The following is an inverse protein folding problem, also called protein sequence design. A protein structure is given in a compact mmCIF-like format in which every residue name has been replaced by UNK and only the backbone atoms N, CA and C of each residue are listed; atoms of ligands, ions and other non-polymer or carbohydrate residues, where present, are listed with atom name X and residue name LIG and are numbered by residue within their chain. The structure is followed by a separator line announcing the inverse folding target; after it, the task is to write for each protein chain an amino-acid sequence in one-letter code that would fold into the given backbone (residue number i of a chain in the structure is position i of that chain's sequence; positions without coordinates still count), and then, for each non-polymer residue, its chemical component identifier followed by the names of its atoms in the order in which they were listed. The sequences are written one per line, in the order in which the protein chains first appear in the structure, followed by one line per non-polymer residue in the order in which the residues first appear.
data_IF_633258964671
#
_entry.id   IF_633258964671
#
_cell.length_a   1.000
_cell.length_b   1.000
_cell.length_c   1.000
_cell.angle_alpha   90.00
_cell.angle_beta   90.00
_cell.angle_gamma   90.00
#
_symmetry.space_group_name_H-M   'P 1'
#
loop_
_entity.id
_entity.type
_entity.pdbx_description
1 polymer ?
#
# COMPACT_ATOMS: atom_id res chain seq x y z
N UNK A 1 1.38 -8.76 -15.63
CA UNK A 1 0.99 -8.93 -14.48
C UNK A 1 0.16 -7.74 -14.26
N UNK A 2 -1.19 -8.06 -13.68
CA UNK A 2 -2.44 -7.02 -13.64
C UNK A 2 -2.46 -6.25 -12.44
N UNK A 3 -2.52 -4.84 -12.20
CA UNK A 3 -2.55 -3.92 -11.10
C UNK A 3 -3.86 -3.80 -10.49
N UNK A 4 -4.68 -3.54 -11.21
CA UNK A 4 -6.06 -4.09 -10.59
C UNK A 4 -6.09 -5.24 -9.83
N UNK A 5 -6.00 -6.28 -10.25
CA UNK A 5 -6.60 -7.84 -9.58
C UNK A 5 -5.65 -7.81 -8.38
N UNK A 6 -4.60 -7.17 -8.44
CA UNK A 6 -3.74 -7.19 -6.86
C UNK A 6 -4.36 -6.22 -6.12
N UNK A 7 -4.49 -4.90 -6.47
CA UNK A 7 -5.50 -3.78 -5.44
C UNK A 7 -6.67 -4.34 -4.94
N UNK A 8 -7.89 -5.26 -6.00
CA UNK A 8 -9.00 -5.81 -5.85
C UNK A 8 -8.28 -6.98 -4.83
N UNK A 9 -7.51 -7.55 -4.54
CA UNK A 9 -6.86 -9.26 -3.69
C UNK A 9 -6.47 -7.93 -1.97
N UNK A 10 -5.71 -7.57 -2.45
CA UNK A 10 -5.51 -6.65 -0.74
C UNK A 10 -6.48 -6.14 -0.68
N UNK A 11 -7.45 -5.57 -0.65
CA UNK A 11 -8.71 -4.73 -0.27
C UNK A 11 -9.36 -5.41 -0.12
N UNK A 12 -10.08 -6.66 -0.22
CA UNK A 12 -10.60 -8.33 -0.08
C UNK A 12 -10.06 -8.48 1.30
N UNK A 13 -9.06 -8.97 1.55
CA UNK A 13 -8.27 -9.52 2.30
C UNK A 13 -8.30 -8.79 3.72
N UNK A 14 -8.08 -7.17 3.48
CA UNK A 14 -7.95 -6.07 4.05
C UNK A 14 -9.00 -6.28 4.91
N UNK A 15 -10.44 -6.40 3.95
CA UNK A 15 -11.65 -5.66 4.58
C UNK A 15 -12.46 -7.19 5.13
N UNK A 16 -12.14 -8.20 4.72
CA UNK A 16 -12.33 -9.50 5.49
C UNK A 16 -11.55 -9.45 6.90
N UNK A 17 -10.66 -9.00 7.42
CA UNK A 17 -10.14 -8.56 8.65
C UNK A 17 -11.30 -7.76 9.51
N UNK A 18 -11.39 -7.29 8.89
CA UNK A 18 -12.23 -5.85 9.63
C UNK A 18 -13.74 -6.46 9.68
N UNK A 19 -14.51 -7.08 8.63
CA UNK A 19 -15.32 -7.77 8.78
C UNK A 19 -15.13 -8.87 10.58
N UNK A 20 -14.35 -9.33 10.38
CA UNK A 20 -13.83 -10.10 11.70
C UNK A 20 -13.64 -9.67 12.84
N UNK A 21 -14.04 -8.11 12.76
CA UNK A 21 -13.59 -7.26 14.12
C UNK A 21 -12.37 -6.77 14.52
N UNK A 22 -11.19 -6.79 13.61
CA UNK A 22 -10.11 -6.66 13.53
C UNK A 22 -9.99 -5.00 13.72
N UNK A 23 -8.61 -4.56 14.45
CA UNK A 23 -8.93 -3.02 14.21
C UNK A 23 -8.41 -3.00 12.75
N UNK A 24 -7.70 -1.73 12.62
CA UNK A 24 -7.31 -1.20 11.05
C UNK A 24 -5.80 -1.41 10.76
N UNK A 25 -5.36 -1.39 12.23
CA UNK A 25 -3.40 -1.67 12.33
C UNK A 25 -3.28 -3.02 12.22
N UNK A 26 -4.49 -3.69 13.11
CA UNK A 26 -3.79 -5.46 12.82
C UNK A 26 -4.50 -6.33 11.72
N UNK A 27 -5.67 -5.17 10.98
CA UNK A 27 -5.93 -5.97 9.49
C UNK A 27 -5.06 -5.20 8.61
N UNK A 28 -3.75 -4.27 8.69
CA UNK A 28 -2.91 -3.94 7.81
C UNK A 28 -2.19 -5.30 8.29
N UNK A 29 -1.28 -5.39 9.35
CA UNK A 29 -0.38 -6.36 9.39
C UNK A 29 -1.05 -7.06 8.72
N UNK A 30 -1.70 -8.21 9.21
CA UNK A 30 -2.43 -9.89 8.18
C UNK A 30 -2.09 -9.57 7.30
N UNK A 31 -2.52 -7.87 6.12
CA UNK A 31 -2.41 -8.18 4.84
C UNK A 31 -0.82 -8.26 4.60
N UNK A 32 -0.22 -7.33 5.43
CA UNK A 32 1.29 -7.48 4.86
C UNK A 32 2.37 -8.71 5.14
N UNK A 33 1.64 -9.09 6.07
CA UNK A 33 2.52 -10.51 7.03
C UNK A 33 1.77 -11.82 6.56
N UNK A 34 -0.11 -11.85 6.42
CA UNK A 34 -0.20 -13.01 6.04
C UNK A 34 -0.79 -13.67 4.81
N UNK A 35 -0.53 -12.21 4.07
CA UNK A 35 -1.75 -12.41 2.60
C UNK A 35 -0.19 -12.84 1.60
N UNK A 36 -0.37 -14.23 1.21
CA UNK A 36 0.70 -15.12 0.09
C UNK A 36 1.24 -13.89 -0.86
N UNK A 37 3.09 -13.51 -0.57
CA UNK A 37 3.43 -13.00 -1.43
C UNK A 37 4.12 -13.27 -2.84
N UNK A 38 3.11 -13.75 -3.98
CA UNK A 38 3.16 -14.04 -5.25
C UNK A 38 4.68 -13.67 -5.90
N UNK A 39 5.04 -12.52 -6.12
CA UNK A 39 6.30 -11.41 -6.47
C UNK A 39 7.24 -10.63 -5.70
N UNK A 40 8.11 -10.52 -5.75
CA UNK A 40 8.79 -9.61 -4.72
C UNK A 40 8.25 -7.84 -4.85
N UNK A 41 7.82 -7.91 -6.22
CA UNK A 41 6.59 -6.45 -6.45
C UNK A 41 5.22 -6.22 -5.34
N UNK A 42 5.06 -7.25 -4.95
CA UNK A 42 4.19 -7.26 -3.79
C UNK A 42 4.38 -6.66 -2.05
N UNK A 43 6.08 -6.69 -2.22
CA UNK A 43 6.81 -5.54 -1.08
C UNK A 43 6.38 -4.08 -1.24
N UNK A 44 5.86 -3.75 -2.42
CA UNK A 44 5.66 -3.02 -2.85
C UNK A 44 3.88 -2.34 -3.16
N UNK A 45 3.43 -3.05 -3.54
CA UNK A 45 2.13 -2.75 -4.09
C UNK A 45 1.02 -2.92 -2.64
N UNK A 46 1.28 -3.88 -1.98
CA UNK A 46 0.41 -4.03 -0.77
C UNK A 46 0.27 -3.27 -0.25
N UNK A 47 1.75 -2.34 0.39
CA UNK A 47 1.51 -1.12 1.51
C UNK A 47 0.89 -0.10 0.69
N UNK A 48 1.48 0.17 -0.11
CA UNK A 48 0.87 1.30 -1.31
C UNK A 48 -0.52 1.71 -1.22
N UNK A 49 -1.51 0.38 -1.72
CA UNK A 49 -2.93 -0.02 -1.85
C UNK A 49 -3.05 0.72 -0.53
N UNK A 50 -2.59 -0.16 0.97
CA UNK A 50 -2.90 0.40 2.10
C UNK A 50 -3.20 1.84 2.20
N UNK A 51 -1.73 2.73 2.07
CA UNK A 51 -1.27 4.02 2.07
C UNK A 51 -2.72 4.72 1.46
N UNK A 52 -3.31 4.05 0.21
CA UNK A 52 -4.10 4.97 -0.30
C UNK A 52 -5.46 4.41 0.42
N UNK A 53 -5.82 3.62 0.92
CA UNK A 53 -7.10 3.55 1.46
C UNK A 53 -7.08 4.53 2.88
N UNK A 54 -6.06 4.30 3.35
CA UNK A 54 -5.32 5.35 4.90
C UNK A 54 -5.95 6.09 4.55
N UNK A 55 -5.46 7.19 3.61
CA UNK A 55 -5.56 7.92 3.07
C UNK A 55 -6.50 8.81 2.77
N UNK A 56 -7.96 7.97 2.26
CA UNK A 56 -9.20 8.60 1.85
C UNK A 56 -9.87 8.31 3.05
N UNK A 57 -9.64 7.89 4.28
CA UNK A 57 -10.41 7.80 5.15
C UNK A 57 -9.86 8.58 6.60
N UNK A 58 -8.83 9.44 6.95
CA UNK A 58 -8.30 10.43 7.39
C UNK A 58 -8.00 9.38 8.94
N UNK A 59 -7.63 8.07 8.70
CA UNK A 59 -6.68 7.20 9.65
C UNK A 59 -5.66 7.50 9.68
N UNK A 60 -5.64 7.71 11.68
CA UNK A 60 -4.49 7.77 11.83
C UNK A 60 -3.27 6.27 11.80
N UNK A 61 -1.63 6.94 11.23
CA UNK A 61 -0.85 5.57 10.65
C UNK A 61 -0.22 5.37 12.16
N UNK A 62 0.06 3.70 12.54
CA UNK A 62 1.04 3.63 13.46
C UNK A 62 2.40 3.68 12.93
N UNK A 63 3.72 4.26 13.63
CA UNK A 63 5.02 4.56 13.59
C UNK A 63 5.77 3.32 12.27
N UNK A 64 5.45 1.85 12.76
CA UNK A 64 5.57 0.87 12.19
C UNK A 64 4.90 0.92 10.59
N UNK A 65 3.31 1.10 10.34
CA UNK A 65 2.85 1.22 9.02
C UNK A 65 3.49 2.15 8.16
N UNK A 66 3.83 3.72 9.06
CA UNK A 66 4.50 4.75 8.46
C UNK A 66 5.94 3.80 7.58
N UNK A 67 6.62 3.22 8.73
CA UNK A 67 8.16 2.67 8.33
C UNK A 67 7.67 1.89 6.96
N UNK A 68 6.92 0.98 7.48
CA UNK A 68 6.67 -0.03 6.15
C UNK A 68 5.76 0.59 4.62
N UNK A 69 4.85 1.80 4.81
CA UNK A 69 4.90 2.87 3.72
C UNK A 69 6.41 3.25 3.03
N UNK A 70 6.67 4.04 3.84
CA UNK A 70 8.11 4.58 3.15
C UNK A 70 9.27 3.74 2.87
N UNK A 71 9.15 2.82 3.54
CA UNK A 71 10.19 2.05 2.76
C UNK A 71 9.99 1.01 1.10
N UNK A 72 8.15 1.22 1.23
CA UNK A 72 7.99 0.69 0.03
C UNK A 72 8.06 1.90 -0.74
N UNK A 73 7.44 3.07 -0.82
CA UNK A 73 7.83 4.09 -1.74
C UNK A 73 9.37 4.43 -2.13
N UNK A 74 10.18 4.10 -1.62
CA UNK A 74 11.60 4.05 -1.77
C UNK A 74 12.04 2.71 -2.76
N UNK A 75 11.51 1.76 -2.37
CA UNK A 75 11.62 0.90 -3.79
C UNK A 75 10.97 1.30 -4.56
N UNK A 76 9.79 1.50 -4.89
CA UNK A 76 9.38 2.18 -5.68
C UNK A 76 10.00 3.01 -6.86
N UNK A 77 10.57 3.96 -5.96
CA UNK A 77 11.50 4.71 -6.83
C UNK A 77 13.17 4.39 -7.51
N UNK A 78 13.59 3.68 -6.19
CA UNK A 78 14.34 2.79 -7.16
C UNK A 78 14.92 1.81 -8.04
N UNK A 79 13.56 1.69 -8.37
CA UNK A 79 12.91 0.29 -9.28
C UNK A 79 12.57 1.04 -10.79
N UNK A 80 13.18 0.75 -11.97
CA UNK A 80 13.37 0.87 -13.23
C UNK A 80 11.81 0.76 -13.87
N UNK A 81 10.91 1.11 -14.42
CA UNK A 81 9.28 0.83 -14.73
C UNK A 81 9.31 -0.28 -15.32
N UNK A 82 10.11 -0.82 -15.87
CA UNK A 82 10.10 -2.23 -16.68
C UNK A 82 10.11 -3.23 -15.72
N UNK A 83 10.49 -3.05 -14.30
CA UNK A 83 10.51 -4.39 -13.62
C UNK A 83 9.81 -4.38 -13.11
N UNK A 84 8.41 -3.49 -12.91
CA UNK A 84 7.01 -3.93 -12.58
C UNK A 84 6.33 -4.83 -13.88
N UNK A 85 6.68 -5.46 -14.57
CA UNK A 85 5.72 -6.05 -15.73
C UNK A 85 4.26 -5.69 -15.95
N UNK A 86 4.09 -4.20 -15.82
CA UNK A 86 2.51 -3.78 -15.60
C UNK A 86 2.51 -3.42 -17.51
N UNK A 87 1.13 -3.38 -17.85
CA UNK A 87 0.93 -2.54 -18.75
C UNK A 87 1.15 -0.94 -18.39
N UNK A 88 0.70 -0.27 -19.52
CA UNK A 88 0.98 1.07 -19.27
C UNK A 88 0.10 1.87 -18.30
N UNK A 89 -1.17 1.32 -18.62
CA UNK A 89 -2.43 1.83 -18.15
C UNK A 89 -2.50 1.13 -16.68
N UNK A 90 -2.16 -0.05 -16.44
CA UNK A 90 -1.55 -0.07 -14.71
C UNK A 90 -0.71 0.52 -14.36
N UNK A 91 0.48 0.57 -14.59
CA UNK A 91 1.33 1.38 -14.28
C UNK A 91 1.56 2.54 -13.59
N UNK A 92 0.23 3.82 -14.95
CA UNK A 92 -0.45 5.01 -14.72
C UNK A 92 -1.22 5.04 -13.15
N UNK A 93 -2.02 4.05 -13.31
CA UNK A 93 -2.50 4.03 -12.31
C UNK A 93 -1.94 3.57 -11.11
N UNK A 94 -1.10 2.98 -10.78
CA UNK A 94 -0.58 2.40 -9.49
C UNK A 94 0.36 3.36 -9.15
N UNK A 95 1.15 4.01 -10.28
CA UNK A 95 1.98 5.98 -9.98
C UNK A 95 0.88 6.75 -9.43
N UNK A 96 -0.45 6.53 -9.64
CA UNK A 96 -1.02 7.44 -8.84
C UNK A 96 -1.28 7.07 -7.34
N UNK A 97 -1.64 5.66 -7.14
CA UNK A 97 -2.26 4.92 -5.92
C UNK A 97 -0.48 5.81 -5.14
N UNK A 98 0.20 5.63 -5.93
CA UNK A 98 2.30 6.14 -5.32
C UNK A 98 2.10 7.05 -4.98
N UNK A 99 1.42 8.44 -5.95
CA UNK A 99 1.27 9.58 -5.08
C UNK A 99 1.13 9.84 -4.31
N UNK A 100 -1.02 9.21 -4.05
CA UNK A 100 -1.55 9.20 -2.55
C UNK A 100 -0.86 9.06 -1.86
N UNK A 101 -0.35 7.67 -1.76
CA UNK A 101 0.73 7.53 -0.76
C UNK A 101 1.51 8.19 -0.16
N UNK A 102 2.51 8.91 -1.38
CA UNK A 102 3.59 10.24 -0.88
C UNK A 102 3.06 11.51 0.13
N UNK A 103 1.30 11.74 -0.55
CA UNK A 103 0.95 12.67 -0.22
C UNK A 103 0.59 12.58 1.59
N UNK A 104 -0.24 11.33 1.74
CA UNK A 104 -0.32 10.65 2.84
C UNK A 104 0.83 10.93 3.82
N UNK A 105 1.95 10.55 3.85
CA UNK A 105 3.39 10.52 4.12
C UNK A 105 3.85 11.88 4.52
N UNK A 106 3.50 12.49 3.45
CA UNK A 106 3.77 14.29 3.51
C UNK A 106 3.03 14.62 4.97
N UNK A 107 1.82 14.55 4.72
CA UNK A 107 0.93 14.82 5.84
C UNK A 107 1.35 14.70 7.30
N UNK A 108 1.58 13.32 7.47
CA UNK A 108 1.73 12.56 8.39
C UNK A 108 3.38 13.68 9.10
N UNK A 109 4.10 13.65 8.18
CA UNK A 109 5.52 14.39 8.99
C UNK A 109 4.95 15.66 9.09
N UNK A 110 4.12 16.34 8.82
CA UNK A 110 3.66 18.04 8.90
C UNK A 110 3.05 17.69 10.58
N UNK A 111 2.62 17.35 10.76
CA UNK A 111 1.83 16.96 11.99
C UNK A 111 2.77 16.64 13.25
N UNK A 112 4.05 15.94 13.01
CA UNK A 112 4.33 15.66 14.05
C UNK A 112 6.05 16.28 14.23
N UNK A 113 6.41 17.26 13.27
CA UNK A 113 7.64 18.37 13.53
C UNK A 113 6.59 19.86 13.61
#
# INVERSE_FOLDING_TARGET
MNYFKKKCLVLEWFYHWIDQGQTYENAFSQVIHCLNREDKIDDIIYPIVMAERFARNYKELSPEMISCIKNAIEQFDELPKKSFDFTPEDFDKFNSDVNEAKALIAYVNKLYN
#
